data_IF_663799263684
#
_entry.id   IF_663799263684
#
_cell.length_a   1.000
_cell.length_b   1.000
_cell.length_c   1.000
_cell.angle_alpha   90.00
_cell.angle_beta   90.00
_cell.angle_gamma   90.00
#
_symmetry.space_group_name_H-M   'P 1'
#
loop_
_entity.id
_entity.type
_entity.pdbx_description
1 polymer ?
#
# COMPACT_ATOMS: atom_id res chain seq x y z
N UNK A 1 23.03 -6.54 -16.87
CA UNK A 1 22.64 -6.83 -15.82
C UNK A 1 21.53 -8.01 -16.05
N UNK A 2 21.07 -8.90 -14.90
CA UNK A 2 20.76 -10.36 -15.06
C UNK A 2 18.97 -9.75 -14.65
N UNK A 3 18.18 -10.93 -14.91
CA UNK A 3 16.72 -10.32 -14.60
C UNK A 3 16.20 -10.50 -13.07
N UNK A 4 17.32 -10.97 -12.81
CA UNK A 4 17.43 -11.49 -10.95
C UNK A 4 17.78 -9.75 -10.43
N UNK A 5 19.28 -9.44 -11.13
CA UNK A 5 19.52 -8.01 -10.41
C UNK A 5 18.52 -6.81 -10.74
N UNK A 6 17.49 -7.23 -11.62
CA UNK A 6 16.04 -5.83 -11.70
C UNK A 6 15.61 -5.90 -10.76
N UNK A 7 15.35 -7.02 -9.64
CA UNK A 7 14.93 -6.96 -8.52
C UNK A 7 14.84 -6.45 -7.62
N UNK A 8 17.00 -6.29 -7.53
CA UNK A 8 17.41 -5.75 -6.39
C UNK A 8 17.12 -4.11 -6.16
N UNK A 9 17.23 -3.70 -5.22
CA UNK A 9 16.97 -2.36 -4.20
C UNK A 9 18.09 -1.74 -3.40
N UNK A 10 19.24 -2.38 -3.63
CA UNK A 10 20.75 -1.93 -3.38
C UNK A 10 20.81 -0.63 -3.65
N UNK A 11 21.01 0.54 -2.28
CA UNK A 11 21.04 1.92 -2.93
C UNK A 11 19.84 2.28 -2.13
N UNK A 12 19.12 2.27 -2.67
CA UNK A 12 17.38 2.93 -2.49
C UNK A 12 17.10 2.99 -1.02
N UNK A 13 16.24 4.13 -0.55
CA UNK A 13 15.39 4.00 0.55
C UNK A 13 13.76 3.88 0.50
N UNK A 14 13.44 2.94 1.18
CA UNK A 14 12.05 2.59 0.87
C UNK A 14 10.83 3.22 2.04
N UNK A 15 9.96 3.79 1.83
CA UNK A 15 9.21 4.16 3.08
C UNK A 15 7.84 3.58 2.86
N UNK A 16 7.20 2.83 3.87
CA UNK A 16 6.36 1.90 4.30
C UNK A 16 5.08 2.35 5.20
N UNK A 17 4.18 2.79 4.59
CA UNK A 17 2.81 3.55 5.88
C UNK A 17 2.50 2.39 6.05
N UNK A 18 1.96 2.36 7.49
CA UNK A 18 1.51 1.03 7.98
C UNK A 18 2.07 -0.06 8.02
N UNK A 19 3.42 -0.11 7.57
CA UNK A 19 4.25 -1.29 7.60
C UNK A 19 4.91 -1.94 8.85
N UNK A 20 3.86 -1.80 9.31
CA UNK A 20 4.34 -2.35 11.23
C UNK A 20 3.95 -4.13 11.33
N UNK A 21 2.81 -3.98 10.03
CA UNK A 21 2.19 -5.39 10.58
C UNK A 21 1.15 -5.76 9.29
N UNK A 22 0.66 -7.51 9.01
CA UNK A 22 -0.10 -7.95 7.92
C UNK A 22 0.65 -7.41 6.79
N UNK A 23 -0.15 -7.04 5.61
CA UNK A 23 0.49 -6.72 4.10
C UNK A 23 1.60 -5.97 4.46
N UNK A 24 1.47 -4.67 5.26
CA UNK A 24 2.26 -3.61 5.08
C UNK A 24 3.79 -4.15 5.19
N UNK A 25 3.64 -4.98 7.06
CA UNK A 25 4.75 -6.09 7.23
C UNK A 25 6.10 -6.72 6.22
N UNK A 26 4.65 -7.53 5.64
CA UNK A 26 5.41 -8.56 4.60
C UNK A 26 5.97 -7.22 3.46
N UNK A 27 5.50 -6.07 3.20
CA UNK A 27 6.04 -5.27 2.09
C UNK A 27 7.60 -4.66 2.63
N UNK A 28 8.10 -4.55 4.06
CA UNK A 28 8.74 -3.94 4.53
C UNK A 28 9.74 -5.16 4.52
N UNK A 29 9.53 -6.20 4.72
CA UNK A 29 10.85 -7.30 4.81
C UNK A 29 11.08 -7.91 3.15
N UNK A 30 9.72 -7.61 2.49
CA UNK A 30 10.75 -7.57 1.03
C UNK A 30 11.27 -6.92 0.68
N UNK A 31 11.01 -5.77 0.69
CA UNK A 31 12.13 -4.66 0.25
C UNK A 31 13.39 -4.69 0.88
N UNK A 32 13.32 -4.95 1.93
CA UNK A 32 14.65 -4.80 3.22
C UNK A 32 15.45 -5.83 2.33
N UNK A 33 14.85 -7.10 2.46
CA UNK A 33 15.74 -8.23 1.52
C UNK A 33 16.19 -8.22 0.08
N UNK A 34 15.65 -7.18 -0.74
CA UNK A 34 15.75 -6.66 -1.93
C UNK A 34 16.87 -5.83 -1.66
N UNK A 35 17.21 -5.53 -0.41
CA UNK A 35 18.66 -4.62 -0.05
C UNK A 35 17.67 -2.86 -0.05
N UNK A 36 17.16 -2.91 0.40
CA UNK A 36 16.97 -1.71 0.47
C UNK A 36 16.54 -0.96 2.30
N UNK A 37 16.92 0.35 2.41
CA UNK A 37 16.78 0.79 3.70
C UNK A 37 15.37 0.99 4.03
N UNK A 38 14.51 0.60 4.71
CA UNK A 38 12.66 0.77 4.72
C UNK A 38 12.90 1.42 6.07
N UNK A 39 11.89 2.90 5.49
CA UNK A 39 11.50 3.85 6.72
C UNK A 39 9.85 3.03 7.24
N UNK A 40 9.46 2.51 7.87
CA UNK A 40 8.11 2.56 8.00
C UNK A 40 7.48 3.61 8.69
N UNK A 41 6.69 3.86 8.02
CA UNK A 41 5.82 5.40 9.18
C UNK A 41 4.30 4.23 9.85
N UNK A 42 4.53 4.33 11.05
CA UNK A 42 3.08 4.00 11.71
C UNK A 42 2.91 4.86 12.85
N UNK A 43 1.56 4.98 13.48
CA UNK A 43 1.16 5.67 14.77
C UNK A 43 1.59 6.04 15.74
N UNK A 44 2.11 4.91 16.14
CA UNK A 44 2.74 4.37 17.42
C UNK A 44 4.12 3.95 17.36
N UNK A 45 5.13 3.56 18.08
CA UNK A 45 6.33 2.55 18.16
C UNK A 45 5.54 1.07 18.35
N UNK A 46 4.57 0.83 19.12
CA UNK A 46 3.93 -0.42 19.74
C UNK A 46 3.27 -1.17 18.70
N UNK A 47 2.72 -0.16 17.30
CA UNK A 47 2.82 -0.77 16.15
C UNK A 47 3.36 -1.25 14.95
N UNK A 48 4.89 -0.87 15.11
CA UNK A 48 5.76 -0.87 14.58
C UNK A 48 6.57 -2.13 15.09
N UNK A 49 6.61 -2.80 15.89
CA UNK A 49 7.81 -3.44 17.04
C UNK A 49 7.76 -4.70 16.28
N UNK A 50 6.70 -5.58 14.90
CA UNK A 50 7.29 -6.82 14.12
C UNK A 50 8.06 -6.41 13.14
N UNK A 51 8.24 -4.72 12.90
CA UNK A 51 9.12 -4.24 11.84
C UNK A 51 10.62 -3.88 12.13
N UNK A 52 10.40 -3.49 13.75
CA UNK A 52 11.54 -3.49 14.39
C UNK A 52 12.50 -5.05 14.34
N UNK A 53 11.75 -5.94 14.78
CA UNK A 53 12.48 -6.56 14.93
C UNK A 53 13.16 -7.31 13.80
N UNK A 54 12.62 -7.12 12.34
CA UNK A 54 13.30 -7.20 11.19
C UNK A 54 15.39 -7.28 11.59
N UNK A 55 15.51 -5.79 12.32
CA UNK A 55 16.56 -5.41 12.39
C UNK A 55 17.92 -7.18 13.44
N UNK A 56 17.21 -7.61 13.89
CA UNK A 56 17.53 -8.92 14.39
C UNK A 56 17.97 -9.56 13.33
N UNK A 57 17.52 -9.72 12.34
CA UNK A 57 17.98 -10.38 10.81
C UNK A 57 19.02 -9.57 10.62
N UNK A 58 19.08 -8.24 10.45
CA UNK A 58 20.59 -7.74 9.74
C UNK A 58 19.45 -6.85 8.72
N UNK A 59 18.31 -6.67 8.41
CA UNK A 59 17.91 -5.39 7.81
C UNK A 59 17.87 -4.08 8.38
N UNK A 60 18.09 -3.20 7.17
CA UNK A 60 18.11 -1.56 7.85
C UNK A 60 17.02 -1.10 7.64
N UNK A 61 16.08 -1.34 8.99
CA UNK A 61 14.88 -0.61 8.88
C UNK A 61 14.74 -0.01 10.16
N UNK A 62 14.20 1.35 9.66
CA UNK A 62 13.98 2.59 10.84
C UNK A 62 12.47 2.90 10.89
N UNK A 63 12.02 3.41 12.51
CA UNK A 63 10.22 3.75 12.22
C UNK A 63 10.27 5.30 12.42
N UNK A 64 9.24 5.79 11.62
CA UNK A 64 8.83 7.32 11.91
C UNK A 64 7.45 7.19 12.60
N UNK A 65 7.07 7.85 13.93
CA UNK A 65 5.93 8.32 14.03
C UNK A 65 5.32 9.28 13.93
N UNK A 66 3.77 8.65 12.87
CA UNK A 66 3.29 9.88 12.09
C UNK A 66 1.48 9.59 11.76
N UNK A 67 0.88 9.90 11.66
CA UNK A 67 -0.57 9.52 10.85
C UNK A 67 -0.65 10.33 9.55
N UNK A 68 -1.28 9.08 8.86
CA UNK A 68 -1.05 9.14 7.12
C UNK A 68 -2.47 11.02 6.98
N UNK A 69 -2.89 10.90 7.55
CA UNK A 69 -3.73 12.20 7.63
C UNK A 69 -3.51 13.15 7.99
N UNK A 70 -2.37 13.46 8.71
CA UNK A 70 -1.19 14.86 9.11
C UNK A 70 -0.15 14.95 8.29
N UNK A 71 -1.27 15.99 7.11
CA UNK A 71 -0.66 16.20 6.04
C UNK A 71 0.70 16.40 6.66
N UNK A 72 1.09 17.78 7.17
CA UNK A 72 2.25 18.45 8.14
C UNK A 72 3.27 17.88 8.36
N UNK A 73 2.90 16.26 9.18
CA UNK A 73 3.28 15.31 9.88
C UNK A 73 4.57 14.67 8.49
N UNK A 74 3.70 14.25 7.29
CA UNK A 74 3.88 13.61 6.41
C UNK A 74 5.07 14.37 5.88
N UNK A 75 4.81 15.64 5.33
CA UNK A 75 5.58 16.50 5.09
C UNK A 75 7.11 16.87 5.97
N UNK A 76 6.61 16.88 6.50
CA UNK A 76 8.08 17.32 8.17
C UNK A 76 9.04 15.71 8.22
N UNK A 77 8.55 14.39 7.83
CA UNK A 77 8.93 12.98 7.37
C UNK A 77 9.92 12.98 6.51
N UNK A 78 9.03 13.30 4.98
CA UNK A 78 10.09 13.18 3.76
C UNK A 78 10.89 14.66 3.85
N UNK A 79 10.89 15.59 4.34
CA UNK A 79 12.02 16.44 4.51
C UNK A 79 13.47 16.23 5.34
N UNK A 80 13.09 15.53 6.71
CA UNK A 80 13.83 15.06 7.68
C UNK A 80 15.02 13.75 6.75
N UNK A 81 14.40 13.22 6.11
CA UNK A 81 14.93 11.94 4.86
C UNK A 81 15.80 12.32 3.98
N UNK A 82 15.22 14.01 3.20
CA UNK A 82 15.77 14.58 2.49
C UNK A 82 16.90 15.39 2.75
N UNK A 83 16.75 15.96 3.73
CA UNK A 83 18.35 16.42 4.56
C UNK A 83 19.32 15.59 5.43
N UNK A 84 18.73 14.16 5.65
CA UNK A 84 20.03 13.22 5.97
C UNK A 84 20.81 12.73 4.38
N UNK A 85 20.43 13.68 3.57
CA UNK A 85 21.55 13.05 2.36
C UNK A 85 20.69 12.28 1.36
N UNK A 86 20.06 10.96 2.52
CA UNK A 86 19.17 9.92 1.46
C UNK A 86 17.86 9.95 1.19
N UNK A 87 17.12 10.62 0.25
CA UNK A 87 15.53 11.03 0.57
C UNK A 87 15.50 9.29 -0.19
N UNK A 88 13.59 9.29 0.26
CA UNK A 88 13.13 8.32 -0.01
C UNK A 88 12.92 8.38 -1.48
N UNK A 89 13.36 7.02 -2.35
CA UNK A 89 13.13 6.85 -3.84
C UNK A 89 11.61 6.04 -3.84
N UNK A 90 11.30 4.88 -3.21
CA UNK A 90 10.09 4.24 -3.28
C UNK A 90 9.13 4.51 -1.91
N UNK A 91 7.98 4.72 -2.23
CA UNK A 91 6.86 4.65 -1.30
C UNK A 91 5.91 3.87 -1.83
N UNK A 92 5.35 3.32 -0.37
CA UNK A 92 3.87 2.27 -0.24
C UNK A 92 3.35 2.70 0.48
N UNK A 93 1.94 3.05 -0.31
CA UNK A 93 1.52 3.67 0.27
C UNK A 93 0.22 2.56 0.63
N UNK A 94 0.13 1.95 2.13
CA UNK A 94 -0.14 0.77 2.69
C UNK A 94 -1.28 0.76 3.83
N UNK A 95 -0.85 2.34 4.29
CA UNK A 95 -1.76 2.50 5.72
C UNK A 95 -3.27 2.45 4.95
N UNK A 96 -4.38 1.78 5.37
CA UNK A 96 -5.33 1.78 4.88
C UNK A 96 -6.62 1.35 6.53
N UNK A 97 -7.57 1.64 6.12
CA UNK A 97 -8.56 1.27 7.13
C UNK A 97 -10.00 0.51 6.11
N UNK A 98 -10.46 -0.62 6.92
CA UNK A 98 -12.20 -0.96 6.31
C UNK A 98 -13.11 -1.18 7.09
N UNK A 99 -14.27 -0.80 6.62
CA UNK A 99 -15.08 -1.29 6.87
C UNK A 99 -16.13 -2.07 6.31
N UNK A 100 -17.36 -2.98 6.51
CA UNK A 100 -18.46 -3.27 6.32
C UNK A 100 -19.32 -3.87 6.74
N UNK A 101 -20.52 -4.29 6.29
CA UNK A 101 -21.60 -4.65 6.53
C UNK A 101 -22.83 -3.13 7.33
N UNK A 102 -22.25 -2.15 6.78
CA UNK A 102 -23.37 -0.95 7.30
C UNK A 102 -23.85 -0.40 5.65
N UNK A 103 -25.04 -0.34 5.61
CA UNK A 103 -25.81 -0.50 4.22
C UNK A 103 -25.72 1.43 4.16
N UNK A 104 -25.31 1.92 3.47
CA UNK A 104 -25.07 3.06 2.49
C UNK A 104 -25.88 4.41 3.07
N UNK A 105 -27.51 3.99 3.24
CA UNK A 105 -28.39 5.08 4.18
C UNK A 105 -28.41 4.83 5.57
N UNK A 106 -27.11 4.03 6.10
CA UNK A 106 -26.98 3.92 7.77
C UNK A 106 -25.71 4.08 8.29
N UNK A 107 -24.72 4.54 7.11
CA UNK A 107 -23.22 5.08 7.39
C UNK A 107 -23.10 6.48 8.02
N UNK A 108 -22.71 6.72 8.27
CA UNK A 108 -22.78 7.77 9.36
C UNK A 108 -21.56 8.88 8.35
N UNK A 109 -21.71 10.14 8.46
CA UNK A 109 -20.66 11.22 8.03
C UNK A 109 -19.42 11.03 8.03
N UNK A 110 -19.59 10.96 9.41
CA UNK A 110 -18.14 10.76 10.27
C UNK A 110 -17.53 9.37 10.31
N UNK A 111 -17.69 8.22 9.50
CA UNK A 111 -17.30 7.35 8.97
C UNK A 111 -16.69 7.29 7.45
N UNK A 112 -18.12 8.05 6.98
CA UNK A 112 -17.23 8.01 6.28
C UNK A 112 -16.28 9.12 5.32
N UNK A 113 -15.97 10.29 6.06
CA UNK A 113 -15.28 11.05 6.21
C UNK A 113 -13.70 10.55 6.72
N UNK A 114 -13.76 9.39 7.88
CA UNK A 114 -13.17 8.86 7.68
C UNK A 114 -12.10 8.20 7.45
N UNK A 115 -13.22 7.38 5.99
CA UNK A 115 -12.69 6.03 5.18
C UNK A 115 -12.07 7.38 4.23
N UNK A 116 -12.44 8.58 3.80
CA UNK A 116 -11.69 8.82 2.95
C UNK A 116 -10.72 9.76 3.77
N UNK A 117 -10.38 10.44 4.43
CA UNK A 117 -9.51 11.02 5.06
C UNK A 117 -7.88 9.93 5.21
N UNK A 118 -7.90 8.71 5.60
CA UNK A 118 -7.49 7.75 5.88
C UNK A 118 -7.03 7.17 4.07
N UNK A 119 -8.03 6.40 4.14
CA UNK A 119 -7.62 5.94 2.31
C UNK A 119 -7.53 6.40 1.25
N UNK A 120 -7.75 7.94 1.37
CA UNK A 120 -7.62 8.91 0.03
C UNK A 120 -6.88 9.90 0.11
N UNK A 121 -6.69 10.77 1.29
CA UNK A 121 -6.35 11.86 1.53
C UNK A 121 -5.23 11.48 2.12
N UNK A 122 -4.89 10.43 2.70
CA UNK A 122 -3.21 10.23 3.01
C UNK A 122 -2.31 9.61 2.35
N UNK A 123 -3.21 8.60 1.19
CA UNK A 123 -2.31 8.23 0.26
C UNK A 123 -1.96 9.34 -0.68
N UNK A 124 -2.72 10.39 -0.56
CA UNK A 124 -1.88 11.88 -1.68
C UNK A 124 -1.79 13.04 -1.02
N UNK A 125 -1.91 12.85 0.16
CA UNK A 125 -0.21 13.56 1.33
C UNK A 125 0.77 12.55 0.98
N UNK A 126 1.12 11.44 1.55
CA UNK A 126 2.10 10.85 1.23
C UNK A 126 2.98 11.00 0.23
N UNK A 127 1.83 10.72 -1.08
CA UNK A 127 2.50 10.76 -2.84
C UNK A 127 3.34 12.20 -2.79
N UNK A 128 2.67 13.49 -2.42
CA UNK A 128 2.84 14.96 -2.71
C UNK A 128 3.73 15.07 -1.64
N UNK A 129 4.33 14.50 -0.47
CA UNK A 129 5.72 14.49 0.30
C UNK A 129 6.60 13.83 0.03
N UNK A 130 6.83 12.58 -0.60
CA UNK A 130 7.66 12.04 -0.55
C UNK A 130 8.15 12.09 -2.20
N UNK A 131 6.67 12.57 -3.11
CA UNK A 131 7.12 12.87 -4.53
C UNK A 131 7.92 14.41 -4.68
N UNK A 132 7.58 14.96 -4.13
CA UNK A 132 8.69 16.19 -4.08
C UNK A 132 10.09 15.80 -4.48
N UNK A 133 11.07 15.28 -3.41
CA UNK A 133 12.36 15.00 -3.63
C UNK A 133 12.52 14.38 -4.73
N UNK A 134 11.58 12.99 -4.54
CA UNK A 134 11.78 12.06 -6.04
C UNK A 134 11.86 13.12 -6.98
N UNK A 135 10.87 13.86 -7.85
CA UNK A 135 10.66 15.01 -8.76
C UNK A 135 12.16 15.46 -8.92
N UNK A 136 12.52 16.01 -8.05
CA UNK A 136 13.80 16.92 -7.80
C UNK A 136 14.98 15.91 -8.06
N UNK A 137 14.80 14.68 -7.92
CA UNK A 137 16.13 13.80 -8.18
C UNK A 137 15.26 13.30 -9.60
N UNK A 138 14.77 13.28 -10.47
CA UNK A 138 14.22 12.56 -11.68
C UNK A 138 14.36 11.06 -11.70
N UNK A 139 13.87 10.75 -9.88
CA UNK A 139 13.91 9.09 -9.92
C UNK A 139 12.47 8.90 -8.73
N UNK A 140 11.85 7.98 -8.80
CA UNK A 140 10.80 7.36 -7.99
C UNK A 140 10.01 6.12 -8.31
N UNK A 141 9.43 5.76 -7.28
CA UNK A 141 8.76 4.24 -7.95
C UNK A 141 7.41 4.59 -6.42
N UNK A 142 6.30 4.91 -6.83
CA UNK A 142 4.91 4.77 -5.62
C UNK A 142 4.29 3.30 -6.07
N UNK A 143 4.10 2.82 -4.86
CA UNK A 143 2.65 1.43 -5.52
C UNK A 143 1.88 1.98 -4.06
N UNK A 144 0.81 2.49 -4.62
CA UNK A 144 -0.10 2.75 -3.51
C UNK A 144 -1.15 0.88 -3.49
N UNK A 145 -1.70 0.62 -2.24
CA UNK A 145 -2.31 -0.10 -2.04
C UNK A 145 -3.77 -0.21 -1.93
N UNK A 146 -4.63 -0.18 -3.33
CA UNK A 146 -5.85 -0.43 -3.79
C UNK A 146 -6.84 -1.93 -3.08
N UNK A 147 -7.42 -1.91 -4.38
CA UNK A 147 -8.29 -3.31 -3.98
C UNK A 147 -9.05 -3.80 -5.13
N UNK A 148 -9.01 -4.76 -5.06
CA UNK A 148 -10.61 -5.45 -6.13
C UNK A 148 -11.24 -5.12 -5.87
N UNK A 149 -11.99 -4.15 -4.59
CA UNK A 149 -13.23 -3.08 -4.58
C UNK A 149 -13.58 -2.05 -5.15
N UNK A 150 -11.98 -1.80 -5.94
CA UNK A 150 -11.84 -0.25 -6.43
C UNK A 150 -12.66 -0.53 -7.87
N UNK A 151 -12.57 -1.57 -8.53
CA UNK A 151 -13.05 -2.49 -9.45
C UNK A 151 -14.65 -3.06 -9.33
N UNK A 152 -15.29 -3.27 -8.03
CA UNK A 152 -16.30 -4.06 -8.38
C UNK A 152 -16.82 -3.25 -6.88
N UNK A 153 -18.00 -3.88 -6.98
CA UNK A 153 -19.23 -3.97 -5.73
C UNK A 153 -18.38 -5.42 -4.77
N UNK A 154 -18.29 -5.41 -3.24
CA UNK A 154 -18.72 -6.54 -2.67
C UNK A 154 -19.86 -6.94 -2.80
N UNK A 155 -19.90 -8.24 -2.26
CA UNK A 155 -21.05 -8.73 -1.70
C UNK A 155 -20.47 -10.32 -1.02
N UNK A 156 -21.53 -10.70 0.04
CA UNK A 156 -22.87 -10.14 0.18
C UNK A 156 -23.20 -8.69 1.20
N UNK A 157 -22.04 -8.55 1.66
CA UNK A 157 -21.60 -7.37 2.85
C UNK A 157 -21.60 -5.82 1.82
N UNK A 158 -22.96 -4.91 2.17
CA UNK A 158 -22.43 -3.45 1.72
C UNK A 158 -21.14 -2.80 2.65
N UNK A 159 -20.17 -2.14 1.61
CA UNK A 159 -19.13 -1.36 1.53
C UNK A 159 -18.77 0.15 1.06
N UNK A 160 -20.23 0.60 0.69
CA UNK A 160 -19.82 1.89 -0.24
C UNK A 160 -18.42 2.42 0.09
N UNK A 161 -18.31 2.92 1.15
CA UNK A 161 -17.25 4.02 1.50
C UNK A 161 -15.85 3.47 1.45
N UNK A 162 -15.51 2.21 1.81
CA UNK A 162 -14.48 1.28 1.58
C UNK A 162 -14.49 0.80 -0.18
N UNK A 163 -15.69 0.97 -1.19
CA UNK A 163 -15.50 0.95 -2.44
C UNK A 163 -14.96 1.78 -3.12
N UNK A 164 -15.85 3.21 -2.47
CA UNK A 164 -15.30 4.39 -3.17
C UNK A 164 -13.62 5.02 -2.94
N UNK A 165 -13.77 4.93 -1.78
CA UNK A 165 -12.08 4.98 -1.16
C UNK A 165 -11.05 4.24 -1.65
N UNK A 166 -11.31 3.11 -2.49
CA UNK A 166 -10.17 1.78 -3.64
C UNK A 166 -10.38 2.36 -4.50
N UNK A 167 -11.87 3.02 -5.62
CA UNK A 167 -11.54 3.30 -6.65
C UNK A 167 -10.73 4.99 -7.11
N UNK A 168 -11.19 5.74 -5.72
CA UNK A 168 -10.68 6.84 -5.70
C UNK A 168 -8.70 6.81 -6.05
N UNK A 169 -8.21 5.58 -4.74
CA UNK A 169 -6.90 5.28 -5.18
C UNK A 169 -6.52 4.94 -6.46
N UNK A 170 -7.25 4.39 -6.97
CA UNK A 170 -6.97 3.31 -8.26
C UNK A 170 -7.21 4.80 -9.29
N UNK A 171 -7.90 5.71 -9.68
CA UNK A 171 -8.29 6.69 -10.34
C UNK A 171 -6.79 7.85 -9.82
N UNK A 172 -6.33 7.98 -8.85
CA UNK A 172 -5.32 8.84 -8.27
C UNK A 172 -4.05 8.50 -8.27
N UNK A 173 -3.81 6.87 -8.87
CA UNK A 173 -2.90 6.07 -9.06
C UNK A 173 -2.15 6.83 -10.33
N UNK A 174 -3.48 6.40 -11.75
CA UNK A 174 -3.27 6.81 -12.89
C UNK A 174 -3.10 8.62 -13.49
N UNK A 175 -3.74 9.34 -12.30
CA UNK A 175 -3.65 11.07 -12.24
C UNK A 175 -1.43 11.36 -11.86
N UNK A 176 -1.48 10.85 -11.33
CA UNK A 176 -0.29 10.60 -10.62
C UNK A 176 0.64 10.19 -11.37
N UNK A 177 0.67 9.18 -12.31
CA UNK A 177 1.38 8.73 -13.01
C UNK A 177 1.60 9.49 -14.31
N UNK A 178 0.40 9.83 -15.11
CA UNK A 178 0.34 10.50 -15.88
C UNK A 178 1.06 12.37 -15.92
N UNK A 179 0.80 12.69 -14.47
CA UNK A 179 1.62 14.19 -13.94
C UNK A 179 3.16 13.76 -13.80
N UNK A 180 3.55 12.89 -13.53
CA UNK A 180 5.10 12.70 -13.07
C UNK A 180 5.76 11.74 -13.57
N UNK A 181 5.10 11.10 -14.64
CA UNK A 181 6.17 10.10 -16.07
C UNK A 181 7.53 10.68 -16.61
N UNK A 182 7.39 12.17 -16.66
CA UNK A 182 8.26 12.94 -17.49
C UNK A 182 9.18 13.63 -16.18
N UNK A 183 9.30 13.20 -15.05
CA UNK A 183 9.67 13.27 -13.98
C UNK A 183 10.91 12.03 -13.93
N UNK A 184 10.12 11.41 -14.49
CA UNK A 184 11.37 9.72 -14.08
C UNK A 184 10.46 9.07 -12.71
N UNK A 185 9.14 9.18 -12.25
CA UNK A 185 8.83 8.54 -11.38
C UNK A 185 7.59 7.45 -12.06
N UNK A 186 7.30 6.54 -11.41
CA UNK A 186 6.64 5.37 -12.03
C UNK A 186 5.88 5.37 -10.69
N UNK A 187 3.90 5.59 -10.94
CA UNK A 187 3.17 5.19 -10.18
C UNK A 187 2.21 4.33 -10.53
N UNK A 188 1.86 2.81 -9.49
CA UNK A 188 1.18 2.06 -10.00
C UNK A 188 0.28 1.67 -8.06
N UNK A 189 -0.05 0.34 -9.04
CA UNK A 189 -1.39 0.06 -7.61
C UNK A 189 -1.23 -1.40 -7.66
N UNK A 190 -1.22 -2.01 -6.21
CA UNK A 190 -2.06 -2.84 -6.31
C UNK A 190 -3.41 -3.13 -5.79
N UNK A 191 -3.69 -4.09 -6.32
CA UNK A 191 -5.38 -4.41 -6.41
C UNK A 191 -5.83 -6.57 -5.32
N UNK A 192 -5.67 -6.11 -4.04
CA UNK A 192 -5.96 -7.20 -3.52
C UNK A 192 -6.96 -7.81 -3.60
N UNK A 193 -7.54 -8.96 -3.68
CA UNK A 193 -8.80 -9.79 -3.00
C UNK A 193 -8.54 -9.81 -1.42
N UNK A 194 -9.36 -10.69 -1.37
CA UNK A 194 -9.75 -11.16 0.53
C UNK A 194 -8.38 -12.14 0.93
N UNK A 195 -7.01 -11.17 1.54
CA UNK A 195 -6.20 -11.78 2.11
C UNK A 195 -5.88 -12.16 3.84
N UNK A 196 -5.30 -13.00 4.20
CA UNK A 196 -5.64 -13.57 5.22
C UNK A 196 -4.87 -12.61 6.30
N UNK A 197 -5.51 -11.77 7.03
CA UNK A 197 -4.92 -10.46 7.53
C UNK A 197 -5.68 -10.54 8.75
N UNK A 198 -5.44 -10.40 10.31
CA UNK A 198 -6.04 -10.04 11.50
C UNK A 198 -7.44 -9.26 10.77
N UNK A 199 -7.23 -8.08 10.09
CA UNK A 199 -8.52 -7.07 9.13
C UNK A 199 -9.71 -8.16 8.83
N UNK A 200 -9.26 -9.03 8.25
CA UNK A 200 -10.21 -10.07 8.00
C UNK A 200 -10.63 -11.63 8.57
N UNK A 201 -9.69 -11.82 9.24
CA UNK A 201 -10.13 -13.33 9.72
C UNK A 201 -10.23 -13.47 11.22
N UNK A 202 -9.69 -12.32 12.34
CA UNK A 202 -10.77 -12.00 13.20
C UNK A 202 -12.15 -11.08 12.99
N UNK A 203 -12.84 -11.16 12.30
CA UNK A 203 -14.11 -10.32 12.42
C UNK A 203 -15.13 -11.71 12.35
N UNK A 204 -15.85 -11.44 13.56
CA UNK A 204 -16.78 -12.73 13.47
C UNK A 204 -17.32 -12.81 12.21
N UNK A 205 -18.37 -11.41 11.66
CA UNK A 205 -19.21 -11.72 10.87
C UNK A 205 -18.44 -12.14 9.30
N UNK A 206 -17.57 -12.30 9.16
CA UNK A 206 -16.95 -13.17 8.21
C UNK A 206 -16.47 -13.87 8.05
N UNK A 207 -17.19 -14.84 9.31
CA UNK A 207 -17.04 -16.61 9.07
C UNK A 207 -17.99 -16.79 8.38
N UNK A 208 -19.51 -16.30 8.29
CA UNK A 208 -20.40 -16.79 7.39
C UNK A 208 -20.05 -16.25 6.04
N UNK A 209 -19.26 -15.55 5.51
CA UNK A 209 -18.90 -15.05 4.41
C UNK A 209 -18.02 -15.23 3.65
N UNK A 210 -16.70 -15.86 4.48
CA UNK A 210 -15.39 -16.59 3.89
C UNK A 210 -15.83 -17.59 2.73
N UNK A 211 -16.81 -18.46 3.29
CA UNK A 211 -17.16 -19.20 2.29
C UNK A 211 -17.66 -19.13 0.95
N UNK A 212 -19.02 -18.20 1.15
CA UNK A 212 -19.49 -17.21 -0.08
C UNK A 212 -18.43 -16.58 -0.89
N UNK A 213 -17.11 -15.98 -0.47
CA UNK A 213 -16.28 -15.44 -0.82
C UNK A 213 -15.38 -16.41 -1.90
N UNK A 214 -14.89 -17.52 -1.33
CA UNK A 214 -13.90 -18.72 -1.89
C UNK A 214 -15.05 -19.19 -2.80
N UNK A 215 -16.30 -19.51 -2.74
CA UNK A 215 -17.00 -19.79 -3.94
C UNK A 215 -17.21 -18.82 -5.21
N UNK A 216 -16.61 -17.70 -5.06
CA UNK A 216 -16.58 -17.02 -6.08
C UNK A 216 -15.30 -16.16 -6.69
N UNK A 217 -13.90 -17.22 -5.63
CA UNK A 217 -12.61 -16.90 -6.13
C UNK A 217 -12.75 -18.08 -7.19
N UNK A 218 -11.75 -18.00 -8.49
CA UNK A 218 -11.39 -19.03 -9.23
C UNK A 218 -10.48 -20.01 -8.41
N UNK A 219 -9.47 -19.56 -7.87
CA UNK A 219 -8.39 -20.09 -7.64
C UNK A 219 -8.77 -21.10 -6.19
N UNK A 220 -9.82 -20.65 -5.48
CA UNK A 220 -10.70 -21.30 -4.33
C UNK A 220 -10.03 -20.76 -2.89
N UNK A 221 -9.46 -19.52 -2.72
CA UNK A 221 -8.59 -19.20 -1.39
C UNK A 221 -8.62 -17.76 -1.74
N UNK A 222 -7.82 -17.43 -0.12
CA UNK A 222 -7.24 -16.27 0.09
C UNK A 222 -6.13 -16.24 -0.47
N UNK A 223 -5.79 -15.17 -0.79
CA UNK A 223 -4.23 -14.63 -0.75
C UNK A 223 -3.63 -14.13 0.41
N UNK A 224 -2.14 -14.81 0.09
CA UNK A 224 -1.43 -14.12 1.77
C UNK A 224 -0.71 -12.74 1.48
N UNK A 225 -0.38 -12.20 3.07
CA UNK A 225 0.48 -11.05 2.96
C UNK A 225 1.39 -10.81 1.66
N UNK A 226 2.19 -12.15 1.86
CA UNK A 226 3.58 -12.34 1.14
C UNK A 226 3.04 -12.09 -0.58
N UNK A 227 2.08 -12.69 -0.80
CA UNK A 227 1.54 -12.78 -2.26
C UNK A 227 1.86 -11.53 -2.76
N UNK A 228 0.98 -10.61 -1.57
CA UNK A 228 0.50 -9.10 -2.22
C UNK A 228 1.80 -8.35 -2.08
N UNK A 229 2.87 -8.32 -0.91
CA UNK A 229 4.13 -7.95 -1.00
C UNK A 229 5.10 -8.26 -2.34
N UNK A 230 5.18 -9.87 -3.05
CA UNK A 230 6.10 -10.01 -3.89
C UNK A 230 5.38 -8.96 -5.07
N UNK A 231 4.08 -8.83 -5.38
CA UNK A 231 3.80 -7.75 -6.28
C UNK A 231 4.26 -6.51 -6.46
N UNK A 232 4.36 -5.79 -4.95
CA UNK A 232 4.73 -4.46 -4.69
C UNK A 232 6.16 -4.24 -4.99
N UNK A 233 6.88 -5.72 -4.40
CA UNK A 233 8.50 -5.71 -4.94
C UNK A 233 8.80 -5.71 -6.33
N UNK A 234 8.02 -6.10 -6.98
CA UNK A 234 8.14 -6.29 -8.66
C UNK A 234 8.03 -4.31 -8.92
N UNK A 235 6.79 -4.06 -8.81
CA UNK A 235 6.10 -2.79 -9.43
C UNK A 235 7.25 -1.85 -8.59
N UNK A 236 8.24 -1.88 -7.27
CA UNK A 236 8.73 -1.11 -6.69
C UNK A 236 9.87 -0.92 -7.48
N UNK A 237 10.69 -2.20 -8.08
CA UNK A 237 11.92 -2.72 -8.56
C UNK A 237 11.83 -2.27 -10.19
N UNK A 238 13.44 -2.07 -10.01
CA UNK A 238 13.52 -1.81 -11.95
C UNK A 238 12.83 -3.11 -13.09
N UNK A 239 12.30 -4.24 -12.22
CA UNK A 239 11.89 -5.17 -13.12
C UNK A 239 10.86 -4.28 -13.87
N UNK A 240 9.83 -3.72 -13.31
CA UNK A 240 9.00 -3.32 -13.82
C UNK A 240 8.74 -1.11 -14.38
N UNK A 241 9.91 -0.90 -15.04
CA UNK A 241 10.25 -0.30 -15.55
C UNK A 241 10.10 0.48 -16.74
N UNK A 242 8.99 -0.35 -17.23
CA UNK A 242 8.05 0.44 -18.29
C UNK A 242 6.58 0.27 -17.61
N UNK A 243 6.54 0.25 -16.36
CA UNK A 243 5.43 0.48 -15.98
C UNK A 243 4.83 1.51 -15.29
N UNK A 244 3.81 2.28 -15.43
CA UNK A 244 3.21 3.41 -14.89
C UNK A 244 1.91 3.57 -15.18
N UNK A 245 0.92 4.06 -13.79
CA UNK A 245 -0.48 4.21 -14.16
C UNK A 245 -1.51 2.75 -14.22
N UNK A 246 -0.61 1.68 -14.03
CA UNK A 246 -1.19 0.21 -13.55
C UNK A 246 -1.50 0.27 -12.27
N UNK A 247 -3.13 -0.47 -12.51
CA UNK A 247 -3.70 -1.39 -11.03
C UNK A 247 -3.52 -2.57 -11.29
N UNK A 248 -2.29 -3.40 -10.77
CA UNK A 248 -2.13 -5.18 -11.00
C UNK A 248 -3.36 -5.55 -9.59
N UNK A 249 -3.72 -6.42 -10.22
CA UNK A 249 -4.91 -7.59 -9.84
C UNK A 249 -4.19 -8.54 -9.46
N UNK A 250 -4.59 -8.63 -7.60
CA UNK A 250 -3.00 -9.82 -6.92
C UNK A 250 -4.91 -10.70 -6.28
N UNK A 251 -5.60 -11.15 -6.68
CA UNK A 251 -6.77 -11.38 -6.65
C UNK A 251 -7.39 -12.88 -6.63
N UNK A 252 -6.28 -13.83 -7.17
CA UNK A 252 -6.61 -15.06 -7.29
C UNK A 252 -7.80 -15.45 -8.47
N UNK A 253 -7.93 -14.53 -8.95
CA UNK A 253 -9.09 -14.08 -10.24
C UNK A 253 -10.29 -13.74 -9.53
N UNK A 254 -10.56 -13.42 -8.39
CA UNK A 254 -12.20 -12.98 -8.10
C UNK A 254 -12.33 -12.03 -9.26
N UNK A 255 -12.08 -11.09 -10.27
CA UNK A 255 -12.49 -10.66 -11.04
C UNK A 255 -12.51 -10.54 -12.64
N UNK A 256 -12.21 -11.73 -12.89
CA UNK A 256 -12.49 -12.50 -14.06
C UNK A 256 -14.19 -12.37 -14.38
N UNK A 257 -14.70 -12.21 -13.58
CA UNK A 257 -16.11 -12.42 -14.26
C UNK A 257 -17.13 -11.56 -13.51
#
# INVERSE_FOLDING_TARGET
MSYQQKFRLDGERAVVTGGGRAIGLCCTEALAEAGAAVVVIERSEADAEQALALRDRGYDVEVRVGDVTDAARMEAIATELADSGRPATILVNNAGIGQSGIPAQELTDADWLRMMDVNVNGVFWCSRAFGRPMISMKRGAIVNLGSMSGHICNRPQPQTAYNVSKAAVHHLTRSLAAEWAHHGIRVNAVAPTYIETPMVVAVEANRERIPLWLADTPMGRMGTPEEVASAVLFLASGAASLMTGAIVNVDAGFTCW
#
